data_IF_015909846396
#
_entry.id   IF_015909846396
#
_cell.length_a   1.000
_cell.length_b   1.000
_cell.length_c   1.000
_cell.angle_alpha   90.00
_cell.angle_beta   90.00
_cell.angle_gamma   90.00
#
_symmetry.space_group_name_H-M   'P 1'
#
loop_
_entity.id
_entity.type
_entity.pdbx_description
1 polymer ?
#
# COMPACT_ATOMS: atom_id res chain seq x y z
N UNK A 1 8.32 -3.58 11.70
CA UNK A 1 8.74 -2.86 10.47
C UNK A 1 7.59 -2.26 9.53
N UNK A 2 7.90 -0.94 9.59
CA UNK A 2 6.44 -0.74 7.94
C UNK A 2 6.60 -1.33 6.72
N UNK A 3 7.36 -2.01 6.64
CA UNK A 3 7.54 -2.69 5.14
C UNK A 3 6.46 -3.99 5.37
N UNK A 4 6.87 -4.68 6.49
CA UNK A 4 5.67 -5.71 6.81
C UNK A 4 4.59 -5.70 7.20
N UNK A 5 4.62 -3.93 7.83
CA UNK A 5 2.99 -3.85 7.92
C UNK A 5 2.41 -3.66 6.87
N UNK A 6 2.72 -2.63 6.03
CA UNK A 6 2.06 -2.25 4.54
C UNK A 6 1.97 -3.61 4.10
N UNK A 7 3.26 -4.52 3.75
CA UNK A 7 2.95 -5.86 3.02
C UNK A 7 1.95 -6.95 3.82
N UNK A 8 1.53 -7.05 4.86
CA UNK A 8 0.52 -7.95 5.59
C UNK A 8 -0.86 -7.27 5.21
N UNK A 9 -1.03 -5.38 5.11
CA UNK A 9 -1.85 -5.12 4.64
C UNK A 9 -2.94 -5.49 3.16
N UNK A 10 -1.41 -4.80 2.78
CA UNK A 10 -2.04 -5.07 1.39
C UNK A 10 -2.37 -6.96 0.50
N UNK A 11 -1.71 -7.77 1.22
CA UNK A 11 -1.87 -9.20 0.96
C UNK A 11 -3.17 -9.04 1.77
N UNK A 12 -3.46 -8.71 2.32
CA UNK A 12 -5.14 -8.75 3.52
C UNK A 12 -5.93 -8.15 1.88
N UNK A 13 -5.93 -6.81 1.81
CA UNK A 13 -6.71 -6.05 1.28
C UNK A 13 -7.24 -7.06 -0.38
N UNK A 14 -5.59 -7.32 -0.95
CA UNK A 14 -5.78 -7.57 -2.63
C UNK A 14 -6.02 -9.21 -2.06
N UNK A 15 -5.54 -10.06 -0.82
CA UNK A 15 -6.14 -11.35 -0.94
C UNK A 15 -5.03 -12.45 -1.90
N UNK A 16 -3.69 -11.98 -1.39
CA UNK A 16 -2.22 -12.43 -2.04
C UNK A 16 -1.38 -12.78 -0.59
N UNK A 17 -0.38 -14.12 -1.45
CA UNK A 17 0.45 -14.06 -0.15
C UNK A 17 1.64 -13.00 -0.07
N UNK A 18 1.42 -12.78 1.11
CA UNK A 18 2.76 -11.90 1.44
C UNK A 18 3.82 -11.99 0.70
N UNK A 19 4.07 -13.25 0.26
CA UNK A 19 5.68 -13.82 -0.67
C UNK A 19 5.77 -13.15 -1.75
N UNK A 20 4.61 -12.63 -2.66
CA UNK A 20 4.33 -12.26 -3.88
C UNK A 20 4.80 -10.65 -3.70
N UNK A 21 3.96 -10.15 -2.22
CA UNK A 21 4.47 -8.67 -2.48
C UNK A 21 6.05 -8.34 -2.20
N UNK A 22 6.64 -7.67 -2.60
CA UNK A 22 7.94 -6.91 -2.43
C UNK A 22 7.85 -5.42 -2.31
N UNK A 23 8.53 -4.69 -2.04
CA UNK A 23 9.28 -3.25 -2.30
C UNK A 23 8.77 -2.93 -3.67
N UNK A 24 9.18 -3.60 -4.14
CA UNK A 24 9.06 -3.25 -6.47
C UNK A 24 7.91 -3.61 -6.76
N UNK A 25 6.85 -4.18 -5.78
CA UNK A 25 5.83 -4.83 -6.43
C UNK A 25 4.99 -3.49 -6.77
N UNK A 26 4.27 -3.51 -8.19
CA UNK A 26 3.57 -2.69 -8.75
C UNK A 26 2.05 -2.83 -7.93
N UNK A 27 1.12 -1.92 -7.59
CA UNK A 27 0.08 -2.21 -7.22
C UNK A 27 -1.06 -2.50 -8.48
N UNK A 28 -0.53 -2.11 -9.20
CA UNK A 28 -1.97 -2.12 -10.97
C UNK A 28 -1.14 -3.19 -11.53
N UNK A 29 -0.36 -2.93 -11.94
CA UNK A 29 0.54 -3.83 -12.63
C UNK A 29 0.85 -5.11 -12.52
N UNK A 30 1.49 -4.96 -11.50
CA UNK A 30 1.71 -6.80 -10.31
C UNK A 30 1.25 -7.20 -9.76
N UNK A 31 0.35 -6.45 -8.84
CA UNK A 31 -1.06 -6.87 -7.43
C UNK A 31 -2.04 -7.00 -8.13
N UNK A 32 -2.48 -6.20 -9.23
CA UNK A 32 -3.80 -6.27 -9.95
C UNK A 32 -4.63 -5.72 -9.25
N UNK A 33 -3.99 -4.41 -8.01
CA UNK A 33 -5.06 -3.74 -7.14
C UNK A 33 -5.70 -2.53 -8.17
N UNK A 34 -7.46 -2.51 -8.30
CA UNK A 34 -7.55 -1.03 -8.91
C UNK A 34 -7.91 0.36 -8.00
N UNK A 35 -8.37 1.12 -8.42
CA UNK A 35 -8.24 2.45 -7.33
C UNK A 35 -9.03 2.05 -6.28
N UNK A 36 -10.14 1.17 -6.47
CA UNK A 36 -10.79 1.35 -5.49
C UNK A 36 -9.84 0.68 -4.13
N UNK A 37 -9.13 -0.55 -4.81
CA UNK A 37 -8.39 -1.50 -3.27
C UNK A 37 -7.46 -0.43 -3.00
N UNK A 38 -6.88 0.69 -3.79
CA UNK A 38 -5.62 1.17 -2.97
C UNK A 38 -6.26 2.66 -2.30
N UNK A 39 -7.46 2.56 -2.30
CA UNK A 39 -7.69 3.89 -1.54
C UNK A 39 -8.29 3.46 -0.34
N UNK A 40 -8.88 1.93 -0.18
CA UNK A 40 -9.39 1.29 1.24
C UNK A 40 -7.74 1.24 1.86
N UNK A 41 -7.33 0.31 1.10
CA UNK A 41 -5.88 0.50 1.62
C UNK A 41 -4.92 1.23 2.45
N UNK A 42 -4.93 2.01 1.28
CA UNK A 42 -4.29 3.74 2.31
C UNK A 42 -5.20 4.16 3.57
N UNK A 43 -6.45 4.17 3.55
CA UNK A 43 -7.42 4.11 4.41
C UNK A 43 -6.97 3.51 5.91
N UNK A 44 -7.12 2.38 5.47
CA UNK A 44 -6.39 1.18 6.52
C UNK A 44 -5.17 1.71 7.53
N UNK A 45 -4.09 1.68 6.45
CA UNK A 45 -2.93 2.66 6.65
C UNK A 45 -3.09 3.52 7.58
N UNK A 46 -3.74 4.79 7.16
CA UNK A 46 -3.38 5.83 7.81
C UNK A 46 -4.05 5.81 8.85
N UNK A 47 -4.97 4.97 9.33
CA UNK A 47 -5.61 4.67 10.91
C UNK A 47 -4.68 3.98 11.64
N UNK A 48 -3.86 3.09 10.87
CA UNK A 48 -2.89 2.34 11.92
C UNK A 48 -1.62 2.98 12.29
N UNK A 49 -1.38 3.95 11.46
CA UNK A 49 0.21 4.66 11.57
C UNK A 49 -0.43 6.37 11.93
N UNK A 50 -1.27 6.66 12.37
CA UNK A 50 -2.00 7.54 12.39
C UNK A 50 -1.59 8.70 11.27
N UNK A 51 -1.03 8.39 9.85
CA UNK A 51 -0.63 9.37 9.14
C UNK A 51 -1.66 10.08 7.80
N UNK A 52 -1.66 11.17 7.30
CA UNK A 52 -3.00 11.06 6.46
C UNK A 52 -1.74 11.39 5.03
N UNK A 53 -2.36 10.97 3.72
CA UNK A 53 -1.69 11.13 2.38
C UNK A 53 -2.63 11.49 1.56
N UNK A 54 -2.48 12.68 1.35
CA UNK A 54 -3.48 13.48 0.41
C UNK A 54 -3.51 12.63 -0.68
N UNK A 55 -5.14 13.67 -1.02
CA UNK A 55 -5.89 12.60 -2.08
C UNK A 55 -4.45 12.63 -3.63
N UNK A 56 -4.36 14.29 -3.16
CA UNK A 56 -3.39 14.40 -4.56
C UNK A 56 -2.18 13.61 -4.47
N UNK A 57 -1.78 13.14 -3.60
CA UNK A 57 -0.28 11.82 -3.45
C UNK A 57 -1.21 10.68 -4.02
N UNK A 58 -2.17 10.32 -4.52
CA UNK A 58 -2.45 8.99 -4.88
C UNK A 58 -1.86 8.70 -6.55
N UNK A 59 -1.97 9.41 -7.37
CA UNK A 59 -1.42 9.32 -8.47
C UNK A 59 0.51 8.59 -8.49
N UNK A 60 0.40 9.41 -7.68
CA UNK A 60 2.03 9.20 -7.18
C UNK A 60 2.53 7.64 -6.61
N UNK A 61 1.63 7.51 -6.14
CA UNK A 61 1.71 5.91 -5.75
C UNK A 61 1.80 4.69 -6.55
N UNK A 62 2.77 4.32 -7.10
CA UNK A 62 2.41 2.99 -8.06
C UNK A 62 2.88 1.62 -7.06
N UNK A 63 3.40 2.01 -6.26
CA UNK A 63 4.55 0.97 -5.89
C UNK A 63 3.94 0.41 -4.38
N UNK A 64 4.54 -0.39 -3.71
CA UNK A 64 4.23 -1.00 -2.26
C UNK A 64 5.22 0.06 -1.32
N UNK A 65 6.72 0.20 -1.92
CA UNK A 65 7.44 0.95 -1.76
C UNK A 65 7.23 2.72 -1.56
N UNK A 66 6.44 2.86 -2.24
CA UNK A 66 6.27 4.25 -2.22
C UNK A 66 4.84 4.44 -1.14
N UNK A 67 4.40 3.58 -0.71
CA UNK A 67 3.05 3.55 0.29
C UNK A 67 4.20 3.80 1.51
N UNK A 68 4.99 2.45 1.25
CA UNK A 68 6.33 2.61 2.57
C UNK A 68 6.67 4.29 2.89
N UNK A 69 7.18 4.42 2.20
CA UNK A 69 7.78 5.87 2.64
C UNK A 69 6.84 7.18 3.17
N UNK A 70 5.42 6.99 2.64
CA UNK A 70 4.48 8.04 3.46
C UNK A 70 3.88 7.49 4.95
N UNK A 71 4.36 6.15 5.58
CA UNK A 71 4.31 5.86 6.64
C UNK A 71 5.33 5.93 7.36
N UNK A 72 6.80 5.97 6.66
CA UNK A 72 7.79 5.67 7.20
C UNK A 72 8.20 7.45 7.81
N UNK A 73 8.40 7.37 8.80
CA UNK A 73 8.90 8.66 9.23
C UNK A 73 10.61 9.07 9.83
#
# INVERSE_FOLDING_TARGET
MEFESVRAANAKQLDLPEEEITMESRLIEDLKADSLDIVELIMDLEQQYGVQIPDDELPNIHCVGDIVKYVQK
#
